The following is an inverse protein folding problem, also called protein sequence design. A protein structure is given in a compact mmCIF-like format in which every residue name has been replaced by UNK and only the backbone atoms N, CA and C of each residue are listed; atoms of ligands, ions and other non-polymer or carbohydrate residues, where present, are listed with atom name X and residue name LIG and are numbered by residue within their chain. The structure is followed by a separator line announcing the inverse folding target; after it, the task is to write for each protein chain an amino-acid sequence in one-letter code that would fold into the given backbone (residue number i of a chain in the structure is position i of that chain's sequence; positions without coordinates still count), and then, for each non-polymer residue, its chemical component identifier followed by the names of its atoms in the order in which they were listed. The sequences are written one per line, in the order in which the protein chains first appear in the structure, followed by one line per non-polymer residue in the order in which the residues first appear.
data_IF_395568410877
#
_entry.id   IF_395568410877
#
_cell.length_a   1.000
_cell.length_b   1.000
_cell.length_c   1.000
_cell.angle_alpha   90.00
_cell.angle_beta   90.00
_cell.angle_gamma   90.00
#
_symmetry.space_group_name_H-M   'P 1'
#
loop_
_entity.id
_entity.type
_entity.pdbx_description
1 polymer ?
#
# COMPACT_ATOMS: atom_id res chain seq x y z
N UNK A 1 -14.20 1.23 -6.84
CA UNK A 1 -13.62 0.26 -6.10
C UNK A 1 -13.04 -0.47 -7.26
N UNK A 2 -11.08 -0.60 -7.22
CA UNK A 2 -10.02 -1.22 -7.79
C UNK A 2 -9.57 -2.25 -7.11
N UNK A 3 -8.75 -3.96 -8.19
CA UNK A 3 -8.66 -4.70 -7.77
C UNK A 3 -7.72 -4.81 -7.28
N UNK A 4 -7.37 -5.36 -6.51
CA UNK A 4 -5.84 -5.83 -5.85
C UNK A 4 -5.79 -7.34 -6.08
N UNK A 5 -5.39 -7.71 -7.00
CA UNK A 5 -4.70 -9.35 -6.47
C UNK A 5 -3.62 -9.62 -5.34
N UNK A 6 -3.49 -10.64 -5.00
CA UNK A 6 -2.30 -10.79 -3.88
C UNK A 6 -2.25 -12.37 -4.35
N UNK A 7 -1.02 -12.58 -4.64
CA UNK A 7 -0.14 -14.44 -4.48
C UNK A 7 0.41 -14.46 -3.26
N UNK A 8 0.29 -15.23 -2.67
CA UNK A 8 1.68 -15.75 -1.36
C UNK A 8 1.99 -16.58 -1.75
N UNK A 9 3.29 -16.70 -1.68
CA UNK A 9 4.56 -17.61 -1.41
C UNK A 9 5.61 -17.93 -0.50
N UNK A 10 5.03 -18.50 0.93
CA UNK A 10 5.90 -18.26 1.66
C UNK A 10 5.72 -16.88 2.59
N UNK A 11 7.15 -15.99 2.13
CA UNK A 11 7.33 -14.99 3.04
C UNK A 11 7.28 -13.74 1.31
N UNK A 12 6.90 -14.19 0.56
CA UNK A 12 6.84 -13.48 -0.51
C UNK A 12 5.31 -12.99 -1.22
N UNK A 13 5.12 -11.82 -1.57
CA UNK A 13 3.79 -11.04 -2.04
C UNK A 13 3.95 -11.12 -3.20
N UNK A 14 3.61 -11.69 -4.32
CA UNK A 14 2.87 -10.90 -5.65
C UNK A 14 2.01 -10.18 -5.83
N UNK A 15 2.00 -9.09 -6.40
CA UNK A 15 1.10 -7.89 -6.22
C UNK A 15 0.69 -7.46 -7.55
N UNK A 16 -1.10 -7.85 -8.40
CA UNK A 16 -1.18 -7.18 -9.89
C UNK A 16 -2.49 -6.09 -9.50
N UNK A 17 -2.54 -4.97 -9.51
CA UNK A 17 -3.15 -4.26 -9.48
C UNK A 17 -3.68 -3.49 -10.51
N UNK A 18 -5.33 -3.80 -10.84
CA UNK A 18 -5.96 -3.14 -11.69
C UNK A 18 -5.95 -1.79 -11.98
N UNK A 19 -6.31 -1.22 -13.05
CA UNK A 19 -6.25 0.05 -13.56
C UNK A 19 -7.62 0.80 -12.62
N UNK A 20 -7.43 1.62 -12.08
CA UNK A 20 -8.24 2.57 -11.65
C UNK A 20 -8.98 3.42 -11.70
N UNK A 21 -8.59 4.56 -12.74
CA UNK A 21 -9.17 5.42 -13.73
C UNK A 21 -8.79 5.26 -15.27
N UNK A 22 -9.24 6.09 -16.05
CA UNK A 22 -9.35 5.91 -17.60
C UNK A 22 -7.06 6.55 -17.41
N UNK A 23 -6.73 6.18 -18.51
CA UNK A 23 -5.67 5.88 -18.21
C UNK A 23 -4.47 7.98 -18.42
N UNK A 24 -5.68 8.72 -19.33
CA UNK A 24 -5.71 9.80 -19.35
C UNK A 24 -5.91 10.87 -17.66
N UNK A 25 -6.40 10.23 -16.86
CA UNK A 25 -6.25 10.53 -15.43
C UNK A 25 -5.01 10.42 -14.87
N UNK A 26 -4.14 9.72 -15.48
CA UNK A 26 -2.97 8.82 -15.02
C UNK A 26 -3.11 7.69 -14.33
N UNK A 27 -3.72 7.07 -14.07
CA UNK A 27 -3.90 5.84 -13.85
C UNK A 27 -3.37 4.59 -14.91
N UNK A 28 -2.83 3.87 -14.05
CA UNK A 28 -2.37 2.42 -14.69
C UNK A 28 -2.56 1.10 -14.05
N UNK A 29 -2.41 0.08 -15.05
CA UNK A 29 -1.78 -1.22 -14.01
C UNK A 29 -0.97 -1.34 -13.13
N UNK A 30 -0.56 -2.40 -12.09
CA UNK A 30 0.49 -2.03 -12.32
C UNK A 30 1.21 -3.49 -11.81
N UNK A 31 2.17 -3.65 -11.06
CA UNK A 31 2.93 -5.17 -10.76
C UNK A 31 3.55 -4.65 -9.38
N UNK A 32 3.77 -5.57 -8.52
CA UNK A 32 4.84 -5.34 -7.50
C UNK A 32 5.41 -6.92 -6.60
N UNK A 33 6.02 -6.40 -5.54
CA UNK A 33 6.52 -7.43 -5.10
C UNK A 33 6.51 -7.04 -3.55
N UNK A 34 6.32 -8.06 -2.48
CA UNK A 34 6.67 -7.38 -0.95
C UNK A 34 6.72 -8.61 -0.43
N UNK A 35 7.76 -8.54 0.92
CA UNK A 35 8.78 -9.46 1.33
C UNK A 35 7.74 -9.26 2.74
N UNK A 36 7.30 -10.15 3.60
CA UNK A 36 7.19 -10.22 4.88
C UNK A 36 8.43 -10.91 5.84
N UNK A 37 8.65 -9.11 6.82
CA UNK A 37 9.77 -9.61 7.23
C UNK A 37 9.87 -9.80 8.82
N UNK A 38 10.58 -10.59 9.06
CA UNK A 38 10.14 -10.91 10.82
C UNK A 38 8.79 -10.98 11.28
N UNK A 39 7.87 -11.22 10.54
CA UNK A 39 6.41 -11.24 11.19
C UNK A 39 6.08 -10.22 11.38
N UNK A 40 6.92 -8.75 11.58
CA UNK A 40 6.41 -7.44 11.58
C UNK A 40 6.41 -6.53 10.27
N UNK A 41 6.74 -7.22 9.51
CA UNK A 41 6.72 -5.75 8.26
C UNK A 41 6.68 -6.04 7.02
N UNK A 42 5.40 -5.48 5.77
CA UNK A 42 5.92 -5.93 4.67
C UNK A 42 6.62 -4.88 3.57
N UNK A 43 7.53 -4.89 3.06
CA UNK A 43 8.67 -4.25 2.52
C UNK A 43 8.64 -4.61 1.01
N UNK A 44 8.32 -3.90 -0.15
CA UNK A 44 8.10 -3.86 -1.85
C UNK A 44 8.27 -2.70 -2.43
N UNK A 45 7.76 -2.65 -3.42
CA UNK A 45 7.99 -2.12 -4.71
C UNK A 45 6.66 -2.31 -5.53
N UNK A 46 6.43 -1.16 -6.13
CA UNK A 46 5.69 -1.35 -7.29
C UNK A 46 6.10 -0.94 -8.23
N UNK A 47 5.62 -1.46 -9.49
CA UNK A 47 5.80 -0.30 -11.28
C UNK A 47 4.83 -0.51 -12.00
N UNK A 48 4.40 0.34 -12.56
CA UNK A 48 3.54 0.07 -13.73
C UNK A 48 3.67 -0.82 -14.78
N UNK A 49 2.96 -1.54 -15.06
CA UNK A 49 3.16 -2.45 -16.43
C UNK A 49 2.72 -2.52 -17.53
N UNK A 50 2.09 -1.03 -18.00
CA UNK A 50 2.43 -0.68 -19.11
C UNK A 50 3.45 0.17 -19.62
N UNK A 51 4.03 -0.33 -20.33
CA UNK A 51 5.81 0.48 -21.21
C UNK A 51 5.39 1.77 -21.04
N UNK A 52 4.38 2.01 -21.39
CA UNK A 52 4.32 4.05 -21.69
C UNK A 52 4.42 4.97 -19.72
N UNK A 53 4.52 4.44 -18.93
CA UNK A 53 4.00 5.19 -17.79
C UNK A 53 5.27 4.23 -17.03
N UNK A 54 6.20 5.05 -16.77
CA UNK A 54 7.20 5.53 -16.31
C UNK A 54 6.84 5.33 -14.21
N UNK A 55 5.78 5.46 -13.86
CA UNK A 55 5.45 5.85 -12.62
C UNK A 55 6.26 4.11 -11.68
N UNK A 56 6.55 4.13 -10.60
CA UNK A 56 7.18 3.09 -9.80
C UNK A 56 7.15 3.48 -8.50
N UNK A 57 7.48 2.76 -6.81
CA UNK A 57 7.56 3.51 -5.70
C UNK A 57 7.88 2.10 -4.91
N UNK A 58 8.09 2.23 -3.79
CA UNK A 58 8.22 1.39 -2.67
C UNK A 58 7.18 1.84 -1.70
N UNK A 59 7.01 0.38 -1.01
CA UNK A 59 5.94 -0.02 0.23
C UNK A 59 6.44 -0.29 1.40
N UNK A 60 6.54 0.46 2.20
CA UNK A 60 6.38 -0.19 3.92
C UNK A 60 4.85 0.19 4.97
N UNK A 61 4.67 -1.21 5.39
CA UNK A 61 3.87 -1.64 5.83
C UNK A 61 3.81 -2.46 7.61
N UNK A 62 4.12 -2.06 8.44
CA UNK A 62 4.27 -2.36 9.72
C UNK A 62 2.76 -3.54 9.90
N UNK A 63 2.80 -4.80 10.35
CA UNK A 63 2.04 -5.31 11.03
C UNK A 63 1.89 -5.34 12.26
N UNK A 64 0.47 -4.98 12.37
CA UNK A 64 -0.45 -5.34 14.08
C UNK A 64 0.47 -6.60 14.61
N UNK A 65 0.88 -6.36 15.89
CA UNK A 65 1.36 -7.70 16.81
C UNK A 65 0.46 -8.96 16.58
N UNK A 66 -0.86 -8.56 16.68
CA UNK A 66 -1.70 -9.95 16.44
C UNK A 66 -1.92 -10.11 15.01
N UNK A 67 -1.25 -9.89 14.10
CA UNK A 67 -1.84 -9.84 12.49
C UNK A 67 -3.19 -9.25 12.08
N UNK A 68 -3.91 -8.72 12.29
CA UNK A 68 -5.26 -7.97 12.08
C UNK A 68 -5.28 -7.28 11.73
N UNK A 69 -4.61 -6.48 11.35
CA UNK A 69 -4.32 -5.24 10.41
C UNK A 69 -3.18 -4.51 9.95
N UNK A 70 -2.83 -3.66 8.99
CA UNK A 70 -1.50 -3.27 8.82
C UNK A 70 -1.55 -2.26 8.11
N UNK A 71 -0.78 -1.15 8.70
CA UNK A 71 -0.57 0.32 8.34
C UNK A 71 1.09 0.90 7.78
N UNK A 72 0.95 1.83 7.19
CA UNK A 72 2.37 2.58 6.66
C UNK A 72 1.65 3.06 5.44
N UNK A 73 3.39 3.47 4.86
CA UNK A 73 3.49 4.27 3.88
C UNK A 73 3.79 3.70 2.60
N UNK A 74 3.70 4.48 1.59
CA UNK A 74 4.26 4.11 0.12
C UNK A 74 4.80 5.57 -0.34
N UNK A 75 6.09 5.67 -0.98
CA UNK A 75 6.61 6.61 -1.82
C UNK A 75 6.53 5.96 -3.22
N UNK A 76 6.70 7.09 -4.69
CA UNK A 76 6.56 6.81 -5.30
C UNK A 76 6.44 8.02 -6.73
N UNK A 77 7.07 7.38 -7.83
CA UNK A 77 6.63 8.96 -9.01
C UNK A 77 5.47 8.93 -9.51
N UNK A 78 5.40 10.48 -9.48
CA UNK A 78 4.24 10.50 -9.95
C UNK A 78 4.10 10.97 -11.50
N UNK A 79 3.14 11.19 -12.59
CA UNK A 79 3.24 11.22 -13.97
C UNK A 79 4.13 12.35 -14.31
N UNK A 80 4.13 13.44 -13.52
CA UNK A 80 5.39 14.14 -13.71
C UNK A 80 6.52 14.37 -13.49
N UNK A 81 7.13 13.28 -12.62
CA UNK A 81 8.18 12.78 -12.29
C UNK A 81 8.78 13.39 -10.97
N UNK A 82 7.61 13.93 -10.35
CA UNK A 82 7.75 13.97 -8.69
C UNK A 82 7.49 13.33 -8.03
N UNK A 83 8.11 13.29 -6.60
CA UNK A 83 8.39 11.82 -5.28
C UNK A 83 7.29 12.19 -4.83
N UNK A 84 6.40 11.57 -4.81
CA UNK A 84 4.75 11.72 -3.61
C UNK A 84 5.16 10.64 -3.11
N UNK A 85 4.32 11.15 -1.64
CA UNK A 85 4.18 10.07 -0.69
C UNK A 85 2.57 9.73 -0.77
N UNK A 86 2.17 8.90 -0.15
CA UNK A 86 0.76 8.62 0.74
C UNK A 86 1.04 7.38 1.68
N UNK A 87 -0.16 7.36 2.52
CA UNK A 87 -0.49 6.09 3.61
C UNK A 87 -0.90 5.49 2.86
N UNK A 88 -1.06 4.15 3.89
CA UNK A 88 -2.24 3.01 3.89
C UNK A 88 -2.31 2.63 4.84
N UNK A 89 -3.82 1.54 5.11
CA UNK A 89 -4.31 0.52 5.59
C UNK A 89 -4.84 -0.57 4.80
N UNK A 90 -4.41 -1.80 6.01
CA UNK A 90 -5.31 -3.05 5.07
C UNK A 90 -5.85 -3.73 6.17
N UNK A 91 -6.95 -3.75 6.86
CA UNK A 91 -7.78 -4.48 7.59
C UNK A 91 -8.92 -5.12 7.08
N UNK A 92 -9.44 -6.15 8.26
CA UNK A 92 -10.60 -7.06 7.71
C UNK A 92 -11.80 -6.17 7.63
N UNK A 93 -12.00 -5.32 8.56
CA UNK A 93 -13.02 -3.93 8.29
C UNK A 93 -13.31 -2.82 7.97
N UNK A 94 -13.61 -2.05 7.17
CA UNK A 94 -13.77 -1.23 6.42
C UNK A 94 -13.59 -0.06 7.53
N UNK A 95 -14.66 0.30 8.31
CA UNK A 95 -14.47 1.02 9.84
C UNK A 95 -13.13 1.12 10.81
N UNK A 96 -12.21 -0.26 10.78
CA UNK A 96 -10.55 -0.16 11.03
C UNK A 96 -9.97 0.83 10.20
N UNK A 97 -10.08 -0.19 8.79
CA UNK A 97 -9.44 0.66 7.66
C UNK A 97 -9.60 2.06 7.87
N UNK A 98 -10.68 2.66 7.85
CA UNK A 98 -10.86 4.70 7.86
C UNK A 98 -10.54 5.01 8.95
N UNK A 99 -10.62 4.80 10.02
CA UNK A 99 -9.67 4.77 11.34
C UNK A 99 -8.14 5.28 11.31
N UNK A 100 -8.13 3.89 10.74
CA UNK A 100 -6.83 4.37 10.51
C UNK A 100 -5.49 5.04 9.38
N UNK A 101 -6.62 4.73 8.59
CA UNK A 101 -6.50 6.18 7.39
C UNK A 101 -6.25 7.37 7.95
N UNK A 102 -7.65 7.75 8.85
CA UNK A 102 -7.26 9.20 9.86
C UNK A 102 -6.47 9.30 10.89
N UNK A 103 -6.03 8.42 11.52
CA UNK A 103 -4.64 8.87 12.57
C UNK A 103 -3.34 8.70 11.26
N UNK A 104 -3.41 8.29 10.42
CA UNK A 104 -1.76 8.09 9.41
C UNK A 104 -2.09 9.42 8.94
N UNK A 105 -3.21 10.15 8.35
CA UNK A 105 -3.03 11.35 7.55
C UNK A 105 -3.27 12.67 9.64
N UNK A 106 -3.57 12.41 10.44
CA UNK A 106 -3.25 13.63 11.37
C UNK A 106 -1.59 13.25 12.09
N UNK A 107 -1.06 12.29 11.30
CA UNK A 107 0.08 12.30 12.05
C UNK A 107 1.60 12.51 11.16
N UNK A 108 1.12 12.63 9.84
CA UNK A 108 1.34 12.46 8.55
C UNK A 108 2.45 10.88 7.95
N UNK A 109 1.83 9.91 8.50
CA UNK A 109 2.15 8.74 8.44
C UNK A 109 2.93 7.96 9.00
N UNK A 110 3.18 8.81 10.99
CA UNK A 110 3.89 8.32 11.80
C UNK A 110 2.83 7.54 13.01
N UNK A 111 2.58 6.57 12.16
CA UNK A 111 1.40 6.06 13.63
C UNK A 111 2.05 5.54 14.93
N UNK A 112 1.51 6.35 16.05
CA UNK A 112 2.24 6.54 17.36
C UNK A 112 1.37 5.13 18.17
N UNK A 113 0.15 4.67 17.94
CA UNK A 113 -0.29 3.38 18.47
C UNK A 113 -1.72 2.79 17.32
N UNK A 114 -1.42 1.50 17.81
CA UNK A 114 -2.92 0.96 16.95
C UNK A 114 -4.23 1.21 17.42
N UNK A 115 -5.27 1.21 16.96
CA UNK A 115 -6.44 1.67 17.71
C UNK A 115 -7.00 0.22 18.92
N UNK A 116 -7.32 0.83 19.52
CA UNK A 116 -8.33 -0.04 20.65
C UNK A 116 -9.50 -0.53 20.26
N UNK A 117 -9.41 -2.25 19.44
CA UNK A 117 -11.00 -2.54 19.63
C UNK A 117 -11.64 -2.40 20.91
N UNK A 118 -12.68 -1.57 20.86
CA UNK A 118 -13.52 -1.74 22.23
C UNK A 118 -14.46 -3.12 22.24
#
# INVERSE_FOLDING_TARGET
MHELAITQDGTFLRLAGDQARSVKDGSYAWVGEMRLWDNEALIGWYTASDGAVRSKGSLYFALHPHGQAMAGSWVGLSYAGLVIRGWGAITRERAETEELIDMLCASDGNLKSWPTKS
#
